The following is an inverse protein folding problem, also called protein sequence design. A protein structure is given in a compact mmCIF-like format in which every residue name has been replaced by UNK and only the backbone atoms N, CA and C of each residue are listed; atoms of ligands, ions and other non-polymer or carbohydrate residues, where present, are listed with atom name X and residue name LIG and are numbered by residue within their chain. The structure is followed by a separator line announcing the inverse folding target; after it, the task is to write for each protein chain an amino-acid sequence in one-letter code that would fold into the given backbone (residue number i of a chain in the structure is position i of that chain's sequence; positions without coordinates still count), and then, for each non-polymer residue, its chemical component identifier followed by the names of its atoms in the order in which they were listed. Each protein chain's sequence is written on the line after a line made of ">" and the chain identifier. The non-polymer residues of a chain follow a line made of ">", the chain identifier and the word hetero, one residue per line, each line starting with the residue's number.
data_IF_616105313785
#
_entry.id   IF_616105313785
#
_cell.length_a   1.000
_cell.length_b   1.000
_cell.length_c   1.000
_cell.angle_alpha   90.00
_cell.angle_beta   90.00
_cell.angle_gamma   90.00
#
_symmetry.space_group_name_H-M   'P 1'
#
loop_
_entity.id
_entity.type
_entity.pdbx_description
1 polymer ?
#
# COMPACT_ATOMS: atom_id res chain seq x y z
N UNK A 1 25.73 7.27 -2.13
CA UNK A 1 24.42 7.79 -1.56
C UNK A 1 23.29 6.99 -2.09
N UNK A 2 22.25 6.75 -0.98
CA UNK A 2 21.39 5.94 -1.38
C UNK A 2 20.46 6.05 -1.72
N UNK A 3 19.82 7.41 -2.18
CA UNK A 3 18.64 7.65 -3.13
C UNK A 3 17.95 6.78 -4.37
N UNK A 4 16.93 6.32 -4.03
CA UNK A 4 16.37 5.55 -5.18
C UNK A 4 16.33 6.49 -6.26
N UNK A 5 16.58 6.27 -7.88
CA UNK A 5 16.54 6.90 -8.42
C UNK A 5 15.18 7.39 -8.57
N UNK A 6 14.69 8.19 -9.51
CA UNK A 6 13.43 9.11 -10.07
C UNK A 6 12.75 7.95 -10.85
N UNK A 7 13.46 7.85 -11.35
CA UNK A 7 13.01 6.72 -12.76
C UNK A 7 12.26 5.52 -11.86
N UNK A 8 13.25 4.40 -11.11
CA UNK A 8 12.70 3.26 -10.06
C UNK A 8 11.63 4.00 -9.81
N UNK A 9 11.40 5.11 -8.67
CA UNK A 9 10.55 5.45 -8.28
C UNK A 9 9.29 5.47 -8.91
N UNK A 10 9.10 5.98 -10.17
CA UNK A 10 8.18 6.54 -10.68
C UNK A 10 7.64 5.26 -11.53
N UNK A 11 8.36 4.55 -11.79
CA UNK A 11 8.19 3.20 -12.55
C UNK A 11 7.19 2.48 -11.04
N UNK A 12 8.12 2.37 -10.20
CA UNK A 12 6.85 1.74 -9.19
C UNK A 12 5.54 2.41 -8.81
N UNK A 13 5.55 3.88 -8.58
CA UNK A 13 4.22 4.18 -8.49
C UNK A 13 3.42 4.27 -9.71
N UNK A 14 3.95 4.05 -10.74
CA UNK A 14 2.60 4.15 -11.96
C UNK A 14 2.32 2.72 -12.01
N UNK A 15 3.08 1.49 -11.68
CA UNK A 15 2.44 0.75 -11.61
C UNK A 15 1.39 0.26 -10.62
N UNK A 16 1.49 0.66 -9.65
CA UNK A 16 1.26 0.86 -8.28
C UNK A 16 -0.36 1.68 -8.54
N UNK A 17 -0.24 2.53 -8.85
CA UNK A 17 -1.58 3.82 -9.47
C UNK A 17 -2.26 3.05 -10.41
N UNK A 18 -1.98 2.11 -11.08
CA UNK A 18 -2.65 1.52 -12.43
C UNK A 18 -3.04 0.33 -11.72
N UNK A 19 -2.77 -0.19 -10.73
CA UNK A 19 -3.38 -1.95 -10.46
C UNK A 19 -4.01 -1.47 -9.30
N UNK A 20 -4.22 -0.75 -8.19
CA UNK A 20 -4.96 -0.12 -6.86
C UNK A 20 -6.28 0.14 -7.44
N UNK A 21 -7.04 1.03 -8.73
CA UNK A 21 -8.15 1.25 -8.88
C UNK A 21 -8.92 0.00 -9.63
N UNK A 22 -7.99 -1.00 -9.93
CA UNK A 22 -8.55 -2.12 -10.60
C UNK A 22 -8.57 -2.95 -9.77
N UNK A 23 -8.30 -3.48 -8.30
CA UNK A 23 -8.50 -4.54 -7.58
C UNK A 23 -9.88 -4.11 -7.03
N UNK A 24 -10.76 -5.19 -6.98
CA UNK A 24 -11.94 -5.48 -6.79
C UNK A 24 -12.09 -5.58 -5.36
N UNK A 25 -11.25 -6.08 -4.62
CA UNK A 25 -11.44 -6.20 -3.16
C UNK A 25 -11.07 -4.76 -2.32
N UNK A 26 -9.92 -3.66 -3.23
CA UNK A 26 -9.85 -2.50 -2.70
C UNK A 26 -11.15 -1.50 -2.77
N UNK A 27 -11.87 -1.83 -3.95
CA UNK A 27 -13.23 -1.00 -4.34
C UNK A 27 -14.07 -1.48 -3.60
N UNK A 28 -14.18 -2.85 -3.08
CA UNK A 28 -15.18 -2.91 -2.22
C UNK A 28 -15.10 -2.40 -0.67
N UNK A 29 -14.03 -2.53 -0.21
CA UNK A 29 -13.28 -2.23 1.06
C UNK A 29 -13.62 -0.73 0.86
N UNK A 30 -13.39 -0.11 0.29
CA UNK A 30 -13.55 1.44 0.16
C UNK A 30 -14.98 1.12 -0.08
N UNK A 31 -15.86 1.43 -0.23
CA UNK A 31 -17.35 1.29 -0.55
C UNK A 31 -18.03 1.04 0.78
N UNK A 32 -17.62 0.05 1.06
CA UNK A 32 -18.21 -0.24 2.57
C UNK A 32 -17.83 0.19 3.81
N UNK A 33 -16.51 0.93 3.81
CA UNK A 33 -15.74 2.16 4.83
C UNK A 33 -16.87 3.01 4.40
N UNK A 34 -17.14 3.54 2.90
CA UNK A 34 -18.18 4.73 3.04
C UNK A 34 -19.45 4.72 3.53
N UNK A 35 -20.08 3.91 3.72
CA UNK A 35 -21.43 3.25 3.82
C UNK A 35 -21.47 2.70 5.41
N UNK A 36 -20.15 3.20 6.18
CA UNK A 36 -19.95 2.32 7.97
C UNK A 36 -20.29 0.85 7.76
N UNK A 37 -20.19 -0.11 6.87
CA UNK A 37 -20.22 -1.28 6.91
C UNK A 37 -19.02 -2.13 6.79
N UNK A 38 -17.99 -1.19 6.75
CA UNK A 38 -16.58 -1.95 6.82
C UNK A 38 -16.47 -2.81 7.83
N UNK A 39 -16.02 -4.13 7.84
CA UNK A 39 -15.60 -5.38 9.02
C UNK A 39 -13.93 -4.74 9.25
N UNK A 40 -13.51 -5.94 9.64
CA UNK A 40 -12.09 -5.73 10.16
C UNK A 40 -11.67 -7.18 8.95
N UNK A 41 -12.45 -8.23 8.37
CA UNK A 41 -12.21 -9.07 8.09
C UNK A 41 -11.73 -7.77 6.19
N UNK A 42 -12.66 -6.92 6.34
CA UNK A 42 -12.25 -6.07 4.64
C UNK A 42 -11.27 -5.31 5.20
N UNK A 43 -10.63 -5.35 6.10
CA UNK A 43 -9.59 -4.40 6.38
C UNK A 43 -8.27 -5.41 6.22
N UNK A 44 -8.44 -6.80 6.56
CA UNK A 44 -7.55 -7.85 6.12
C UNK A 44 -7.35 -7.53 4.55
N UNK A 45 -8.18 -8.19 3.46
CA UNK A 45 -8.30 -8.22 2.62
C UNK A 45 -8.01 -7.01 1.97
N UNK A 46 -8.27 -6.00 1.78
CA UNK A 46 -7.71 -4.59 1.92
C UNK A 46 -6.03 -4.45 1.83
N UNK A 47 -5.44 -5.12 3.15
CA UNK A 47 -4.28 -4.90 3.59
C UNK A 47 -3.26 -5.70 2.38
N UNK A 48 -4.24 -6.78 2.21
CA UNK A 48 -3.53 -8.03 1.44
C UNK A 48 -3.56 -7.66 -0.09
N UNK A 49 -4.56 -7.14 -0.43
CA UNK A 49 -4.60 -6.41 -1.93
C UNK A 49 -3.58 -5.93 -2.37
N UNK A 50 -3.32 -4.29 -0.96
CA UNK A 50 -2.15 -3.42 -1.17
C UNK A 50 -0.97 -4.06 -1.00
N UNK A 51 -0.66 -4.97 -0.48
CA UNK A 51 0.72 -5.40 -0.37
C UNK A 51 0.60 -6.71 -1.69
N UNK A 52 -0.09 -7.30 -2.66
CA UNK A 52 0.06 -7.54 -3.73
C UNK A 52 0.23 -6.89 -4.91
N UNK A 53 -0.72 -6.09 -5.31
CA UNK A 53 0.06 -4.36 -5.70
C UNK A 53 1.81 -3.89 -5.45
N UNK A 54 2.19 -3.94 -4.39
CA UNK A 54 3.36 -3.37 -4.18
C UNK A 54 4.44 -4.59 -4.73
N UNK A 55 3.76 -5.84 -4.59
CA UNK A 55 4.55 -6.56 -4.75
C UNK A 55 4.76 -7.21 -6.56
N UNK A 56 4.01 -6.75 -7.22
CA UNK A 56 3.62 -7.14 -8.54
C UNK A 56 4.53 -5.41 -9.29
N UNK A 57 4.02 -4.44 -8.48
CA UNK A 57 4.97 -3.22 -8.83
C UNK A 57 6.70 -3.08 -8.75
N UNK A 58 7.08 -3.86 -7.35
CA UNK A 58 8.53 -4.24 -7.54
C UNK A 58 9.20 -5.11 -8.47
N UNK A 59 8.45 -6.14 -8.54
CA UNK A 59 8.46 -6.97 -9.83
C UNK A 59 9.22 -6.64 -10.98
N UNK A 60 8.68 -5.35 -11.16
CA UNK A 60 9.34 -4.69 -12.54
C UNK A 60 10.61 -3.99 -12.34
N UNK A 61 11.25 -3.93 -10.94
CA UNK A 61 12.39 -3.93 -11.28
C UNK A 61 13.76 -5.22 -11.37
N UNK A 62 14.54 -4.25 -11.97
CA UNK A 62 16.04 -5.49 -12.04
C UNK A 62 15.92 -5.73 -10.58
N UNK A 63 17.10 -6.97 -10.57
CA UNK A 63 17.75 -7.35 -9.35
C UNK A 63 18.89 -6.40 -8.88
N UNK A 64 19.35 -5.82 -9.48
CA UNK A 64 20.56 -4.88 -10.19
C UNK A 64 19.91 -3.20 -9.44
N UNK A 65 18.89 -3.02 -9.39
CA UNK A 65 18.65 -1.93 -8.83
C UNK A 65 17.40 -1.92 -8.47
N UNK A 66 17.37 -2.98 -7.44
CA UNK A 66 16.37 -2.94 -6.62
C UNK A 66 16.71 -2.53 -4.97
N UNK A 67 16.18 -1.69 -4.61
CA UNK A 67 16.13 -0.75 -3.34
C UNK A 67 16.51 -1.91 -2.13
N UNK A 68 17.85 -0.92 -1.59
CA UNK A 68 17.58 -1.72 -0.31
C UNK A 68 16.45 -1.03 0.90
N UNK A 69 16.81 -1.98 1.83
CA UNK A 69 15.27 -1.99 2.98
C UNK A 69 15.31 -0.39 3.50
N UNK A 70 15.85 0.26 3.54
CA UNK A 70 15.46 1.74 3.84
C UNK A 70 14.66 1.68 2.47
N UNK A 71 15.08 2.07 1.49
CA UNK A 71 14.54 2.57 0.50
C UNK A 71 13.44 2.13 -0.41
N UNK A 72 13.35 0.57 -0.03
CA UNK A 72 12.06 0.30 -0.24
C UNK A 72 10.82 0.36 0.73
N UNK A 73 11.22 0.22 1.84
CA UNK A 73 10.35 0.89 3.02
C UNK A 73 9.76 2.23 2.31
N UNK A 74 10.63 3.38 2.22
CA UNK A 74 10.46 4.54 1.31
C UNK A 74 9.22 4.66 0.60
N UNK A 75 9.80 3.92 -0.53
CA UNK A 75 8.68 3.82 -1.40
C UNK A 75 7.61 3.39 -1.27
N UNK A 76 7.57 1.87 -0.23
CA UNK A 76 6.22 1.33 -0.36
C UNK A 76 5.04 2.35 0.72
N UNK A 77 5.77 2.96 1.50
CA UNK A 77 5.32 4.34 2.76
C UNK A 77 4.32 5.37 1.47
N UNK A 78 5.65 6.32 0.62
CA UNK A 78 4.67 6.62 0.20
C UNK A 78 3.68 6.19 -1.45
N UNK A 79 3.94 5.42 -1.96
CA UNK A 79 2.81 4.82 -2.65
C UNK A 79 1.12 4.61 -1.87
N UNK A 80 1.66 4.16 -0.90
CA UNK A 80 0.09 3.77 0.20
C UNK A 80 -0.14 4.71 0.25
N UNK A 81 0.44 6.03 0.92
CA UNK A 81 -0.23 7.08 2.04
C UNK A 81 -1.18 7.68 1.92
N UNK A 82 -1.68 8.03 0.95
CA UNK A 82 -2.81 8.51 -0.14
C UNK A 82 -3.89 7.65 -0.02
N UNK A 83 -3.77 6.20 0.10
CA UNK A 83 -4.97 5.29 0.15
C UNK A 83 -5.29 5.11 2.34
N UNK A 84 -4.09 5.04 2.51
CA UNK A 84 -4.39 4.87 4.16
C UNK A 84 -4.86 6.25 4.52
N UNK A 85 -4.66 7.47 4.12
CA UNK A 85 -5.05 8.95 4.59
C UNK A 85 -6.69 8.70 4.22
N UNK A 86 -7.21 8.12 3.16
CA UNK A 86 -8.17 8.40 2.34
C UNK A 86 -9.07 7.26 3.36
N UNK A 87 -8.59 6.14 3.81
CA UNK A 87 -9.33 5.25 5.01
C UNK A 87 -9.46 6.00 5.82
N UNK A 88 -8.47 7.08 6.54
CA UNK A 88 -7.91 7.09 7.83
C UNK A 88 -9.19 8.65 8.11
N UNK A 89 -9.66 9.45 6.96
CA UNK A 89 -10.77 10.04 7.15
C UNK A 89 -11.98 9.88 7.09
N UNK A 90 -12.40 8.53 6.61
CA UNK A 90 -13.49 7.53 6.91
C UNK A 90 -13.98 6.68 8.14
N UNK A 91 -12.13 6.10 8.39
CA UNK A 91 -12.47 5.46 10.02
C UNK A 91 -11.15 5.77 10.09
N UNK A 92 -10.42 5.90 11.24
CA UNK A 92 -9.46 5.79 11.98
C UNK A 92 -9.03 4.58 11.88
N UNK A 93 -9.68 3.66 13.35
CA UNK A 93 -9.80 2.30 13.21
C UNK A 93 -9.54 1.51 12.32
N UNK A 94 -10.46 1.61 11.24
CA UNK A 94 -9.76 0.64 10.31
C UNK A 94 -8.26 0.90 9.64
N UNK A 95 -8.04 2.23 9.75
CA UNK A 95 -6.73 2.68 8.87
C UNK A 95 -6.00 2.44 9.76
N UNK A 96 -5.70 2.35 10.87
CA UNK A 96 -5.23 1.47 11.97
C UNK A 96 -4.42 0.26 11.90
N UNK A 97 -5.40 -0.50 11.86
CA UNK A 97 -5.75 -2.01 11.33
C UNK A 97 -5.10 -2.23 10.44
N UNK A 98 -5.69 -1.66 8.87
CA UNK A 98 -4.92 -1.69 7.96
C UNK A 98 -3.25 -1.63 8.02
N UNK A 99 -2.87 -0.44 8.13
CA UNK A 99 -1.67 -0.53 8.64
C UNK A 99 -0.96 -1.39 9.39
N UNK A 100 -1.35 -1.53 10.54
CA UNK A 100 -1.04 -2.78 11.33
C UNK A 100 -0.68 -4.42 10.76
N UNK A 101 -1.82 -4.63 10.02
CA UNK A 101 -1.61 -5.84 8.87
C UNK A 101 -0.53 -5.35 7.61
N UNK A 102 -0.64 -4.48 7.44
CA UNK A 102 0.54 -4.41 6.22
C UNK A 102 1.68 -4.46 6.78
N UNK A 103 2.27 -4.19 7.93
CA UNK A 103 3.55 -4.48 8.65
C UNK A 103 3.38 -5.59 9.08
N UNK A 104 2.53 -6.59 9.65
CA UNK A 104 2.79 -8.47 10.10
C UNK A 104 2.82 -8.89 8.52
N UNK A 105 2.09 -8.15 7.67
CA UNK A 105 1.72 -9.42 6.35
C UNK A 105 2.99 -9.24 5.66
N UNK A 106 3.69 -7.61 4.69
CA UNK A 106 3.90 -7.39 3.61
C UNK A 106 5.82 -6.74 4.32
N UNK A 107 5.49 -7.54 5.46
CA UNK A 107 6.80 -6.30 6.55
C UNK A 107 7.49 -4.81 5.91
N UNK A 108 6.47 -4.22 5.98
CA UNK A 108 6.42 -2.61 5.12
C UNK A 108 6.29 -1.57 6.52
N UNK A 109 7.53 -1.61 7.39
CA UNK A 109 7.15 -0.64 8.88
C UNK A 109 6.79 0.96 8.24
N UNK A 110 5.37 0.52 7.53
CA UNK A 110 5.09 2.19 7.79
C UNK A 110 4.48 2.64 9.27
N UNK A 111 4.29 3.54 9.28
CA UNK A 111 4.00 4.26 10.56
C UNK A 111 2.43 4.78 10.69
N UNK A 112 1.36 4.60 11.57
CA UNK A 112 0.61 4.81 12.24
C UNK A 112 -0.14 6.30 10.86
N UNK A 113 -1.09 6.77 10.50
CA UNK A 113 -1.54 7.93 9.90
C UNK A 113 -2.96 8.16 11.00
#
# INVERSE_FOLDING_TARGET
>A
MNDVSPEIYEKVNKRFEYLLPRDDKIKRSLERLEKGTATFEDAYYYAQSIGNCLSDAFSLISEDDLPNGTMYYNIAEKAVKPFLERSAGMCEEYSSRVVKLLNEKAGLGLNPV
#
